data_IF_750296478701
#
_entry.id   IF_750296478701
#
_cell.length_a   1.000
_cell.length_b   1.000
_cell.length_c   1.000
_cell.angle_alpha   90.00
_cell.angle_beta   90.00
_cell.angle_gamma   90.00
#
_symmetry.space_group_name_H-M   'P 1'
#
loop_
_entity.id
_entity.type
_entity.pdbx_description
1 polymer ?
#
# COMPACT_ATOMS: atom_id res chain seq x y z
N UNK A 1 17.32 9.28 3.88
CA UNK A 1 18.69 9.83 3.80
C UNK A 1 18.45 9.36 1.95
N UNK A 2 19.90 10.74 1.30
CA UNK A 2 20.50 10.37 0.62
C UNK A 2 21.82 9.79 0.30
N UNK A 3 22.27 8.83 -0.79
CA UNK A 3 23.66 8.47 -1.00
C UNK A 3 24.50 9.00 -1.78
N UNK A 4 25.87 9.36 -1.88
CA UNK A 4 26.69 10.10 -2.73
C UNK A 4 26.40 9.69 -3.95
N UNK A 5 25.40 8.74 -4.46
CA UNK A 5 25.30 8.17 -5.71
C UNK A 5 23.21 9.02 -5.93
N UNK A 6 22.93 10.11 -5.13
CA UNK A 6 21.71 9.99 -5.47
C UNK A 6 20.44 9.26 -5.06
N UNK A 7 20.76 7.92 -4.61
CA UNK A 7 19.73 6.98 -4.23
C UNK A 7 19.04 7.18 -2.61
N UNK A 8 17.81 7.20 -3.10
CA UNK A 8 17.14 6.94 -1.39
C UNK A 8 17.05 5.94 -0.90
N UNK A 9 17.43 6.30 0.57
CA UNK A 9 17.58 4.95 1.45
C UNK A 9 16.61 5.29 2.70
N UNK A 10 16.97 3.92 3.77
CA UNK A 10 15.94 4.23 5.11
C UNK A 10 17.25 3.20 5.64
N UNK A 11 17.00 3.43 6.97
CA UNK A 11 18.10 2.23 7.96
C UNK A 11 17.11 1.60 8.74
N UNK A 12 17.35 0.47 9.21
CA UNK A 12 16.28 -0.31 10.42
C UNK A 12 17.94 -1.24 11.12
N UNK A 13 17.51 -1.18 12.30
CA UNK A 13 18.26 -1.60 13.56
C UNK A 13 18.44 -3.22 13.16
N UNK A 14 19.88 -3.27 13.51
CA UNK A 14 20.29 -4.77 12.88
C UNK A 14 20.28 -5.89 14.33
N UNK A 15 19.78 -5.14 15.15
CA UNK A 15 19.09 -5.66 16.28
C UNK A 15 17.68 -5.95 16.87
N UNK A 16 17.05 -7.04 17.56
CA UNK A 16 15.78 -7.03 17.49
C UNK A 16 15.22 -7.27 19.20
N UNK A 17 14.20 -6.65 19.59
CA UNK A 17 13.55 -6.78 21.18
C UNK A 17 13.59 -8.52 21.04
N UNK A 18 14.06 -9.20 22.68
CA UNK A 18 14.09 -10.89 23.16
C UNK A 18 15.50 -10.96 23.12
N UNK A 19 15.69 -11.61 24.10
CA UNK A 19 17.26 -12.79 24.39
C UNK A 19 17.16 -13.95 23.47
N UNK A 20 18.34 -14.33 22.78
CA UNK A 20 18.31 -15.44 21.80
C UNK A 20 19.64 -16.18 22.61
N UNK A 21 19.11 -17.16 23.45
CA UNK A 21 19.88 -18.01 24.67
C UNK A 21 21.05 -19.11 23.58
N UNK A 22 20.48 -19.72 22.64
CA UNK A 22 21.09 -20.64 22.12
C UNK A 22 20.90 -20.28 20.61
N UNK A 23 22.06 -19.80 19.95
CA UNK A 23 21.92 -19.56 18.44
C UNK A 23 22.88 -18.77 17.53
N UNK A 24 23.43 -18.55 16.59
CA UNK A 24 24.06 -17.38 16.00
C UNK A 24 24.15 -16.02 16.42
N UNK A 25 22.34 -15.37 16.78
CA UNK A 25 22.10 -13.59 16.56
C UNK A 25 22.53 -13.75 17.67
N UNK A 26 22.77 -13.98 19.04
CA UNK A 26 23.48 -13.86 20.37
C UNK A 26 24.76 -13.74 20.07
N UNK A 27 25.74 -14.04 19.40
CA UNK A 27 27.18 -13.80 19.27
C UNK A 27 27.89 -12.99 18.93
N UNK A 28 28.60 -12.53 19.12
CA UNK A 28 29.44 -11.29 18.98
C UNK A 28 30.24 -11.10 17.48
N UNK A 29 29.65 -9.88 17.31
CA UNK A 29 30.31 -9.85 16.38
C UNK A 29 31.45 -8.24 15.93
N UNK A 30 32.54 -8.40 15.45
CA UNK A 30 33.89 -7.54 15.81
C UNK A 30 33.45 -6.62 16.58
N UNK A 31 34.03 -7.46 18.00
CA UNK A 31 34.09 -7.64 19.02
C UNK A 31 32.75 -6.71 19.71
N UNK A 32 31.25 -6.30 19.17
CA UNK A 32 30.37 -6.08 19.57
C UNK A 32 29.34 -7.61 20.03
N UNK A 33 28.54 -7.07 21.35
CA UNK A 33 27.64 -7.87 21.79
C UNK A 33 26.30 -6.94 21.16
N UNK A 34 25.19 -7.98 21.13
CA UNK A 34 23.62 -7.61 21.12
C UNK A 34 23.48 -6.83 21.79
N UNK A 35 22.60 -5.49 21.72
CA UNK A 35 22.61 -4.32 23.37
C UNK A 35 21.92 -5.70 24.27
N UNK A 36 21.36 -5.20 25.41
CA UNK A 36 21.12 -6.08 26.76
C UNK A 36 19.42 -6.11 26.15
N UNK A 37 19.09 -7.66 26.49
CA UNK A 37 17.74 -7.59 26.63
C UNK A 37 17.21 -7.92 24.92
N UNK A 38 18.18 -8.42 23.95
CA UNK A 38 18.37 -7.74 22.17
C UNK A 38 19.19 -8.78 21.60
N UNK A 39 19.09 -9.55 20.48
CA UNK A 39 19.85 -10.19 19.72
C UNK A 39 19.90 -9.92 18.14
N UNK A 40 20.96 -10.20 17.58
CA UNK A 40 21.16 -9.66 15.84
C UNK A 40 19.80 -10.13 15.03
N UNK A 41 19.34 -9.78 14.59
CA UNK A 41 18.48 -9.63 13.20
C UNK A 41 18.89 -11.09 12.49
N UNK A 42 20.35 -11.70 11.82
CA UNK A 42 21.18 -11.97 11.59
C UNK A 42 22.46 -12.75 12.27
N UNK A 43 22.79 -14.20 11.61
CA UNK A 43 24.03 -14.16 11.94
C UNK A 43 25.45 -13.42 11.92
N UNK A 44 26.29 -13.33 12.64
CA UNK A 44 27.81 -12.18 12.56
C UNK A 44 28.46 -12.59 10.74
N UNK A 45 28.23 -13.57 10.52
CA UNK A 45 28.64 -14.30 9.28
C UNK A 45 27.52 -13.49 7.95
N UNK A 46 26.31 -12.95 8.42
CA UNK A 46 25.73 -12.40 7.16
C UNK A 46 25.86 -10.81 7.82
N UNK A 47 26.26 -9.96 9.08
CA UNK A 47 26.34 -9.23 9.23
C UNK A 47 27.56 -8.78 8.17
N UNK A 48 28.55 -9.70 8.43
CA UNK A 48 30.01 -9.38 7.91
C UNK A 48 29.77 -9.12 5.99
N UNK A 49 28.79 -9.91 5.47
CA UNK A 49 28.59 -9.94 4.18
C UNK A 49 27.83 -8.21 4.19
N UNK A 50 26.69 -8.25 4.83
CA UNK A 50 26.32 -6.70 4.85
C UNK A 50 27.66 -5.94 4.70
N UNK A 51 28.07 -6.03 5.73
CA UNK A 51 28.98 -4.52 5.74
C UNK A 51 30.15 -4.29 5.09
N UNK A 52 30.85 -5.76 4.16
CA UNK A 52 31.35 -5.99 3.33
C UNK A 52 30.68 -5.38 1.33
N UNK A 53 29.30 -5.11 2.06
CA UNK A 53 28.37 -4.48 0.08
C UNK A 53 28.36 -3.33 0.86
N UNK A 54 28.85 -2.38 2.07
CA UNK A 54 28.30 -1.42 2.37
C UNK A 54 26.84 -1.01 2.75
N UNK A 55 26.14 -2.14 3.11
CA UNK A 55 24.56 -2.02 3.94
C UNK A 55 24.61 -1.47 5.11
N UNK A 56 25.89 -1.51 5.67
CA UNK A 56 25.38 -1.02 7.31
C UNK A 56 25.82 0.38 7.23
N UNK A 57 25.07 0.98 8.07
CA UNK A 57 25.63 2.58 8.47
C UNK A 57 25.42 2.46 10.11
N UNK A 58 26.36 3.34 10.23
CA UNK A 58 26.52 3.23 11.98
C UNK A 58 26.00 4.03 12.28
N UNK A 59 25.06 4.44 13.53
CA UNK A 59 24.84 4.96 14.46
C UNK A 59 25.52 6.16 14.86
N UNK A 60 25.21 7.03 15.70
CA UNK A 60 26.25 7.91 16.81
C UNK A 60 26.36 7.37 17.85
N UNK A 61 25.57 6.53 18.41
CA UNK A 61 25.53 5.11 19.56
C UNK A 61 26.48 3.86 19.30
N UNK A 62 27.15 4.12 17.87
CA UNK A 62 28.00 3.13 17.61
C UNK A 62 27.04 1.79 17.11
N UNK A 63 25.68 1.51 16.84
CA UNK A 63 24.73 0.71 16.82
C UNK A 63 24.55 0.65 15.42
N UNK A 64 25.08 -0.79 14.64
CA UNK A 64 24.80 -1.22 13.29
C UNK A 64 23.30 -1.18 12.80
N UNK A 65 23.03 -0.73 11.97
CA UNK A 65 21.65 0.25 11.49
C UNK A 65 21.81 -0.85 9.70
N UNK A 66 21.11 -1.42 8.78
CA UNK A 66 20.60 -1.90 7.83
C UNK A 66 20.83 -0.63 6.92
N UNK A 67 21.16 -0.58 6.09
CA UNK A 67 20.44 0.31 4.53
C UNK A 67 19.63 -0.55 4.14
N UNK A 68 18.48 0.49 3.58
CA UNK A 68 17.57 -0.60 2.85
C UNK A 68 17.37 0.55 1.50
N UNK A 69 17.90 0.48 0.46
CA UNK A 69 17.25 1.63 -1.07
C UNK A 69 15.65 0.87 -0.97
N UNK A 70 15.36 2.45 -1.92
CA UNK A 70 14.19 2.46 -2.03
C UNK A 70 13.87 1.88 -3.17
N UNK A 71 14.55 1.49 -4.23
CA UNK A 71 14.24 0.78 -5.54
C UNK A 71 14.42 -0.61 -4.39
N UNK A 72 15.12 -1.21 -3.95
CA UNK A 72 15.10 -2.62 -3.59
C UNK A 72 13.41 -2.89 -2.97
N UNK A 73 12.91 -1.97 -2.74
CA UNK A 73 11.77 -2.43 -1.98
C UNK A 73 10.54 -2.52 -2.91
N UNK A 74 10.14 -3.56 -2.96
CA UNK A 74 8.51 -4.17 -3.78
C UNK A 74 7.59 -3.25 -3.10
N UNK A 75 7.79 -1.78 -2.39
CA UNK A 75 6.73 -1.34 -1.66
C UNK A 75 6.08 -1.79 -0.18
N UNK A 76 5.07 -1.13 0.41
CA UNK A 76 4.95 -0.72 2.17
C UNK A 76 3.63 -2.10 1.63
N UNK A 77 3.68 -3.07 2.36
CA UNK A 77 2.54 -4.16 2.25
C UNK A 77 1.29 -4.03 3.38
N UNK A 78 0.16 -3.28 2.15
CA UNK A 78 -1.11 -3.47 2.90
C UNK A 78 -1.29 -4.25 4.48
N UNK A 79 -1.76 -2.64 5.51
CA UNK A 79 -2.15 -3.13 6.64
C UNK A 79 -3.66 -3.64 6.51
N UNK A 80 -4.43 -3.85 7.86
CA UNK A 80 -5.48 -3.83 7.90
C UNK A 80 -6.17 -2.55 7.98
N UNK A 81 -5.91 -1.55 9.00
CA UNK A 81 -6.20 -0.40 8.82
C UNK A 81 -5.66 0.19 7.66
N UNK A 82 -6.63 1.44 7.17
CA UNK A 82 -6.14 1.77 6.10
C UNK A 82 -6.37 3.62 6.41
N UNK A 83 -5.48 4.38 6.24
CA UNK A 83 -6.41 5.91 6.20
C UNK A 83 -6.69 6.49 5.26
N UNK A 84 -7.73 6.50 4.76
CA UNK A 84 -7.90 6.90 3.56
C UNK A 84 -9.77 7.95 3.98
N UNK A 85 -9.40 9.30 3.75
CA UNK A 85 -10.33 10.58 4.15
C UNK A 85 -10.98 10.46 2.99
N UNK A 86 -12.63 10.54 3.88
CA UNK A 86 -13.94 11.01 2.84
C UNK A 86 -13.87 12.07 2.30
N UNK A 87 -14.94 11.94 0.99
CA UNK A 87 -14.90 13.26 0.41
C UNK A 87 -15.49 14.98 1.25
N UNK A 88 -14.81 15.60 1.19
CA UNK A 88 -15.23 16.31 2.27
C UNK A 88 -16.53 17.47 1.67
N UNK A 89 -16.75 17.37 0.16
CA UNK A 89 -18.16 17.89 -0.19
C UNK A 89 -18.51 16.66 -1.11
N UNK A 90 -19.15 15.51 -0.13
CA UNK A 90 -19.58 14.82 -1.63
C UNK A 90 -21.08 15.50 -2.25
N UNK A 91 -21.11 14.81 -3.11
CA UNK A 91 -22.27 14.83 -4.15
C UNK A 91 -23.34 14.00 -3.88
N UNK A 92 -23.22 13.06 -3.30
CA UNK A 92 -23.99 12.02 -2.98
C UNK A 92 -23.97 11.83 -1.48
N UNK A 93 -25.03 11.06 -0.53
CA UNK A 93 -24.82 10.74 0.64
C UNK A 93 -24.24 9.34 0.68
N UNK A 94 -23.69 9.18 1.60
CA UNK A 94 -22.31 7.87 1.51
C UNK A 94 -21.30 7.94 0.99
N UNK A 95 -20.99 8.63 0.26
CA UNK A 95 -20.23 8.56 -1.31
C UNK A 95 -18.59 8.38 -0.24
N UNK A 96 -17.92 7.54 -1.08
CA UNK A 96 -16.83 6.89 -0.94
C UNK A 96 -16.05 7.67 -1.24
N UNK A 97 -14.55 7.62 -0.60
CA UNK A 97 -13.28 7.96 -1.02
C UNK A 97 -12.99 7.62 -2.57
N UNK A 98 -12.81 7.98 -3.60
CA UNK A 98 -12.37 7.49 -4.79
C UNK A 98 -10.95 6.64 -4.73
N UNK A 99 -9.84 7.27 -4.18
CA UNK A 99 -8.73 6.42 -3.74
C UNK A 99 -8.90 5.33 -3.19
N UNK A 100 -9.27 5.36 -1.99
CA UNK A 100 -10.43 4.11 -1.63
C UNK A 100 -10.53 3.14 -2.63
N UNK A 101 -11.86 3.24 -2.88
CA UNK A 101 -12.00 2.14 -4.34
C UNK A 101 -11.73 1.89 -5.35
N UNK A 102 -10.67 2.92 -6.00
CA UNK A 102 -9.46 2.84 -7.01
C UNK A 102 -7.94 1.33 -6.08
N UNK A 103 -8.02 1.55 -4.63
CA UNK A 103 -7.29 0.74 -3.84
C UNK A 103 -7.45 -0.57 -3.94
N UNK A 104 -8.47 -0.58 -3.72
CA UNK A 104 -9.78 -2.35 -3.58
C UNK A 104 -9.58 -2.59 -5.11
N UNK A 105 -10.26 -2.18 -6.29
CA UNK A 105 -10.51 -2.90 -7.23
C UNK A 105 -9.13 -2.87 -7.68
N UNK A 106 -7.63 -2.07 -7.69
CA UNK A 106 -6.38 -2.46 -8.12
C UNK A 106 -5.41 -4.03 -7.06
N UNK A 107 -6.05 -4.46 -5.96
CA UNK A 107 -5.59 -5.50 -5.57
C UNK A 107 -6.46 -6.71 -5.92
N UNK A 108 -7.76 -6.19 -6.22
CA UNK A 108 -8.59 -7.35 -6.43
C UNK A 108 -8.71 -7.98 -7.76
N UNK A 109 -8.70 -6.94 -8.71
CA UNK A 109 -8.97 -7.62 -10.42
C UNK A 109 -7.75 -6.95 -10.76
N UNK A 110 -7.86 -6.83 -12.07
CA UNK A 110 -6.68 -6.89 -13.63
C UNK A 110 -7.31 -6.05 -14.63
N UNK A 111 -6.33 -5.91 -15.05
CA UNK A 111 -6.96 -4.76 -16.28
C UNK A 111 -8.04 -5.36 -17.19
N UNK A 112 -9.18 -4.86 -17.86
CA UNK A 112 -9.78 -5.91 -18.17
C UNK A 112 -10.56 -6.24 -17.87
N UNK A 113 -10.96 -6.39 -16.45
CA UNK A 113 -12.19 -7.19 -15.46
C UNK A 113 -12.87 -6.56 -15.38
N UNK A 114 -14.09 -7.23 -15.43
CA UNK A 114 -15.34 -6.63 -15.13
C UNK A 114 -15.65 -6.97 -13.44
N UNK A 115 -15.84 -5.12 -13.21
CA UNK A 115 -16.49 -5.08 -11.86
C UNK A 115 -17.53 -4.76 -11.62
N UNK A 116 -18.51 -5.03 -10.94
CA UNK A 116 -19.81 -4.90 -10.69
C UNK A 116 -20.29 -4.12 -9.25
N UNK A 117 -21.11 -3.27 -9.25
CA UNK A 117 -21.84 -2.72 -7.70
C UNK A 117 -23.39 -2.70 -7.69
N UNK A 118 -24.04 -3.42 -7.27
CA UNK A 118 -24.98 -3.66 -7.04
C UNK A 118 -26.18 -2.52 -6.85
N UNK A 119 -25.21 -1.73 -6.08
CA UNK A 119 -25.91 -0.19 -5.19
C UNK A 119 -24.48 0.39 -5.52
N UNK A 120 -24.67 1.20 -6.40
CA UNK A 120 -23.71 2.21 -7.03
C UNK A 120 -24.06 3.54 -6.26
N UNK A 121 -24.86 3.50 -6.07
CA UNK A 121 -24.98 4.99 -5.79
C UNK A 121 -24.28 6.38 -6.25
N UNK A 122 -23.75 6.97 -5.92
CA UNK A 122 -22.31 7.98 -6.51
C UNK A 122 -22.18 7.41 -7.64
N UNK A 123 -21.67 6.16 -8.01
CA UNK A 123 -21.02 5.81 -9.22
C UNK A 123 -19.53 5.75 -8.94
N UNK A 124 -18.98 5.93 -7.78
CA UNK A 124 -17.67 5.91 -7.45
C UNK A 124 -16.55 4.40 -7.83
N UNK A 125 -17.41 3.47 -7.40
CA UNK A 125 -16.96 2.15 -8.13
C UNK A 125 -16.99 2.15 -9.78
N UNK A 126 -18.38 2.82 -10.25
CA UNK A 126 -18.03 2.71 -11.83
C UNK A 126 -16.78 3.90 -12.47
N UNK A 127 -16.67 5.21 -12.18
CA UNK A 127 -15.29 5.96 -12.04
C UNK A 127 -14.44 5.45 -11.82
N UNK A 128 -13.71 4.52 -10.66
CA UNK A 128 -12.76 4.12 -10.28
C UNK A 128 -12.14 2.81 -11.29
N UNK A 129 -13.39 2.24 -11.42
CA UNK A 129 -13.45 1.26 -12.65
C UNK A 129 -12.53 1.30 -14.15
N UNK A 130 -12.87 2.84 -14.25
CA UNK A 130 -13.14 3.23 -15.51
C UNK A 130 -11.68 3.65 -15.80
N UNK A 131 -11.16 4.42 -14.45
CA UNK A 131 -9.99 4.94 -14.23
C UNK A 131 -8.52 3.70 -14.09
N UNK A 132 -8.73 2.93 -13.99
CA UNK A 132 -8.39 1.47 -13.78
C UNK A 132 -7.88 0.82 -14.71
N UNK A 133 -8.95 0.66 -15.95
CA UNK A 133 -9.47 0.20 -17.17
C UNK A 133 -10.02 -0.97 -17.24
N UNK A 134 -10.85 -1.35 -15.98
CA UNK A 134 -11.84 -2.31 -15.80
C UNK A 134 -13.07 -1.68 -16.73
N UNK A 135 -13.80 -2.45 -16.91
CA UNK A 135 -15.13 -2.61 -17.36
C UNK A 135 -15.92 -2.71 -16.21
N UNK A 136 -16.95 -2.15 -16.24
CA UNK A 136 -17.75 -1.83 -14.80
C UNK A 136 -19.62 -2.04 -14.99
N UNK A 137 -20.24 -2.33 -14.37
CA UNK A 137 -21.50 -2.72 -14.43
C UNK A 137 -22.14 -2.26 -13.09
N UNK A 138 -22.70 -1.18 -13.01
CA UNK A 138 -23.81 -0.37 -12.11
C UNK A 138 -25.26 -0.54 -11.96
N UNK A 139 -25.40 -0.91 -11.19
CA UNK A 139 -26.99 -1.05 -10.16
C UNK A 139 -27.28 -0.09 -9.25
N UNK A 140 -28.64 0.21 -9.29
CA UNK A 140 -28.99 1.26 -8.59
C UNK A 140 -30.38 1.35 -9.02
N UNK A 141 -31.74 1.07 -7.71
CA UNK A 141 -32.76 1.64 -7.41
C UNK A 141 -33.43 3.10 -7.79
N UNK A 142 -33.04 3.73 -7.21
CA UNK A 142 -33.00 5.05 -7.22
C UNK A 142 -32.76 6.02 -8.25
N UNK A 143 -33.34 6.47 -8.84
CA UNK A 143 -33.29 7.72 -9.60
C UNK A 143 -32.71 8.58 -9.20
N UNK A 144 -32.68 9.10 -8.15
CA UNK A 144 -31.59 10.08 -7.65
C UNK A 144 -29.74 9.72 -7.96
N UNK A 145 -29.66 8.43 -7.52
CA UNK A 145 -28.68 8.14 -7.53
C UNK A 145 -28.32 7.50 -8.93
N UNK A 146 -29.16 7.23 -9.98
CA UNK A 146 -29.08 7.36 -11.25
C UNK A 146 -28.43 8.59 -12.05
N UNK A 147 -29.16 9.69 -11.14
CA UNK A 147 -29.00 10.97 -12.11
C UNK A 147 -27.43 11.27 -11.47
N UNK A 148 -27.17 11.20 -10.42
CA UNK A 148 -25.82 11.21 -9.62
C UNK A 148 -24.67 10.53 -10.70
N UNK A 149 -24.74 9.43 -11.30
CA UNK A 149 -24.34 8.58 -11.98
C UNK A 149 -24.07 9.38 -13.12
N UNK A 150 -25.10 9.39 -13.87
CA UNK A 150 -24.80 10.28 -15.04
C UNK A 150 -24.45 11.53 -15.37
N UNK A 151 -24.35 12.37 -14.45
CA UNK A 151 -23.85 13.65 -14.17
C UNK A 151 -22.38 13.26 -14.25
N UNK A 152 -21.94 12.09 -13.51
CA UNK A 152 -20.55 11.98 -13.16
C UNK A 152 -20.03 11.40 -14.19
N UNK A 153 -20.62 10.65 -15.08
CA UNK A 153 -19.42 9.93 -16.40
C UNK A 153 -19.87 10.90 -17.06
N UNK A 154 -20.93 11.78 -17.80
CA UNK A 154 -20.85 12.98 -18.81
C UNK A 154 -19.60 14.05 -17.89
N UNK A 155 -19.48 14.09 -16.82
CA UNK A 155 -18.09 15.04 -16.60
C UNK A 155 -16.96 14.85 -16.49
N UNK A 156 -16.45 13.01 -16.66
CA UNK A 156 -15.48 12.17 -16.53
C UNK A 156 -15.35 12.06 -18.05
N UNK A 157 -15.87 12.30 -19.13
CA UNK A 157 -16.03 11.88 -20.46
C UNK A 157 -15.89 9.86 -20.31
N UNK A 158 -17.00 9.31 -19.36
CA UNK A 158 -16.75 8.03 -19.64
C UNK A 158 -17.97 7.45 -20.26
N UNK A 159 -17.73 6.77 -21.49
CA UNK A 159 -18.72 6.03 -22.15
C UNK A 159 -19.51 5.03 -21.55
N UNK A 160 -20.58 4.66 -21.26
CA UNK A 160 -21.11 3.58 -20.95
C UNK A 160 -22.65 3.25 -21.69
N UNK A 161 -23.52 2.16 -21.99
CA UNK A 161 -24.62 1.97 -21.82
C UNK A 161 -25.51 2.08 -20.81
N UNK A 162 -26.57 2.32 -20.62
CA UNK A 162 -27.99 2.44 -19.51
C UNK A 162 -28.89 1.38 -20.64
N UNK A 163 -29.19 0.70 -19.33
CA UNK A 163 -30.15 -0.35 -19.39
C UNK A 163 -31.36 0.00 -18.25
N UNK A 164 -32.52 0.00 -18.76
CA UNK A 164 -33.74 0.18 -17.30
C UNK A 164 -34.17 -1.49 -17.70
N UNK A 165 -34.36 -1.99 -16.34
CA UNK A 165 -34.95 -3.23 -16.33
C UNK A 165 -36.31 -2.65 -15.69
N UNK A 166 -37.74 -3.03 -16.08
CA UNK A 166 -38.91 -3.12 -16.24
C UNK A 166 -39.37 -4.39 -15.36
N UNK A 167 -40.17 -4.47 -14.46
CA UNK A 167 -40.70 -5.77 -13.67
C UNK A 167 -41.84 -5.80 -14.51
N UNK A 168 -42.13 -6.61 -15.19
CA UNK A 168 -43.51 -6.86 -15.49
C UNK A 168 -44.82 -7.22 -14.51
#
# INVERSE_FOLDING_TARGET
KIDSKGRRFTTVPLHAPGETKNGDTSNEWRGLKPPKGRHWRCSPLKLEELDKNGLIEWSSSGNPRKIIYADDRKGKKRQDIWDFKDTHKPIYPTEKSLSLIETIIKNSSNENSIVMDCFSGSGTTLEASSNLKRKFIGVDNSIEAINVIEKRMKNKNIEYNKLELYSE
#
